data_IF_038865718556
#
_entry.id   IF_038865718556
#
_cell.length_a   1.000
_cell.length_b   1.000
_cell.length_c   1.000
_cell.angle_alpha   90.00
_cell.angle_beta   90.00
_cell.angle_gamma   90.00
#
_symmetry.space_group_name_H-M   'P 1'
#
loop_
_entity.id
_entity.type
_entity.pdbx_description
1 polymer ?
#
# COMPACT_ATOMS: atom_id res chain seq x y z
N UNK A 1 -3.27 -6.43 11.35
CA UNK A 1 -3.89 -5.23 11.24
C UNK A 1 -5.18 -4.53 11.93
N UNK A 2 -4.83 -3.26 12.88
CA UNK A 2 -5.94 -3.14 13.99
C UNK A 2 -7.39 -3.04 13.23
N UNK A 3 -7.75 -2.57 11.87
CA UNK A 3 -8.60 -1.87 11.15
C UNK A 3 -8.66 -2.70 9.73
N UNK A 4 -8.89 -1.86 8.67
CA UNK A 4 -9.02 -1.90 7.99
C UNK A 4 -7.79 -3.07 7.24
N UNK A 5 -7.93 -4.38 6.30
CA UNK A 5 -6.64 -4.78 5.69
C UNK A 5 -6.35 -4.03 4.25
N UNK A 6 -5.03 -4.39 4.08
CA UNK A 6 -4.66 -3.45 3.10
C UNK A 6 -4.95 -3.63 1.95
N UNK A 7 -5.68 -5.05 1.49
CA UNK A 7 -6.16 -5.34 0.24
C UNK A 7 -7.74 -4.44 0.38
N UNK A 8 -8.65 -4.54 1.69
CA UNK A 8 -9.72 -3.65 1.34
C UNK A 8 -9.33 -2.02 1.79
N UNK A 9 -8.87 -1.49 2.18
CA UNK A 9 -7.89 -0.05 1.98
C UNK A 9 -7.77 -0.05 0.52
N UNK A 10 -7.12 -0.85 -0.35
CA UNK A 10 -6.83 -0.55 -1.37
C UNK A 10 -8.40 -0.32 -2.54
N UNK A 11 -9.08 -1.15 -2.20
CA UNK A 11 -10.57 -1.57 -2.77
C UNK A 11 -11.95 0.22 -2.66
N UNK A 12 -11.60 -0.26 -1.25
CA UNK A 12 -12.20 1.31 -0.68
C UNK A 12 -11.76 2.53 -1.42
N UNK A 13 -10.26 2.79 -1.83
CA UNK A 13 -9.72 4.02 -2.45
C UNK A 13 -9.92 3.78 -3.88
N UNK A 14 -10.03 2.31 -4.46
CA UNK A 14 -10.23 2.04 -5.96
C UNK A 14 -11.94 3.01 -6.17
N UNK A 15 -12.97 2.48 -5.28
CA UNK A 15 -14.46 2.87 -5.58
C UNK A 15 -14.39 3.85 -5.08
N UNK A 16 -13.33 5.04 -4.74
CA UNK A 16 -14.03 6.46 -4.36
C UNK A 16 -13.62 6.96 -5.59
N UNK A 17 -12.18 6.63 -6.17
CA UNK A 17 -11.67 6.97 -7.39
C UNK A 17 -12.21 6.72 -8.90
N UNK A 18 -13.54 5.76 -8.29
CA UNK A 18 -14.28 5.14 -9.19
C UNK A 18 -13.69 4.20 -10.67
N UNK A 19 -12.35 3.40 -9.63
CA UNK A 19 -12.25 2.23 -10.71
C UNK A 19 -12.75 0.76 -10.40
N UNK A 20 -12.63 -0.01 -11.69
CA UNK A 20 -12.76 -1.41 -11.28
C UNK A 20 -12.51 -2.01 -9.97
N UNK A 21 -13.66 -2.86 -10.04
CA UNK A 21 -13.38 -4.44 -9.08
C UNK A 21 -12.32 -5.11 -9.85
N UNK A 22 -11.22 -5.95 -9.04
CA UNK A 22 -10.97 -5.32 -7.85
C UNK A 22 -9.84 -4.53 -7.91
N UNK A 23 -10.17 -3.51 -6.90
CA UNK A 23 -9.58 -1.99 -6.95
C UNK A 23 -7.72 -2.41 -6.73
N UNK A 24 -7.03 -2.97 -6.15
CA UNK A 24 -5.68 -3.02 -6.13
C UNK A 24 -4.78 -3.16 -7.51
N UNK A 25 -4.88 -4.18 -8.18
CA UNK A 25 -4.82 -4.06 -9.43
C UNK A 25 -4.81 -2.35 -10.26
N UNK A 26 -5.85 -2.52 -10.36
CA UNK A 26 -6.48 -1.08 -11.14
C UNK A 26 -5.65 -0.02 -10.58
N UNK A 27 -5.83 0.14 -8.67
CA UNK A 27 -4.71 1.56 -8.88
C UNK A 27 -3.18 1.08 -8.61
N UNK A 28 -2.44 0.05 -8.68
CA UNK A 28 -1.13 -0.33 -9.52
C UNK A 28 -0.64 0.20 -10.65
N UNK A 29 -1.85 0.03 -11.77
CA UNK A 29 -2.19 0.27 -12.87
C UNK A 29 -1.81 1.48 -13.31
N UNK A 30 -3.09 2.71 -12.51
CA UNK A 30 -3.08 3.50 -12.52
C UNK A 30 -2.00 4.73 -11.68
N UNK A 31 -1.14 4.17 -11.24
CA UNK A 31 -0.08 5.05 -10.24
C UNK A 31 0.97 5.41 -11.41
N UNK A 32 1.16 4.36 -11.89
CA UNK A 32 2.38 4.13 -12.81
C UNK A 32 2.11 5.32 -13.89
N UNK A 33 1.09 5.98 -14.38
CA UNK A 33 1.00 7.14 -15.13
C UNK A 33 0.58 8.73 -13.91
N UNK A 34 0.58 8.33 -12.71
CA UNK A 34 0.85 9.48 -11.87
C UNK A 34 2.19 9.64 -10.71
N UNK A 35 1.65 10.45 -9.99
CA UNK A 35 2.84 11.55 -9.37
C UNK A 35 3.01 11.13 -8.29
N UNK A 36 3.78 10.93 -7.15
CA UNK A 36 3.78 10.89 -5.40
C UNK A 36 3.98 12.49 -5.46
N UNK A 37 2.91 12.94 -5.93
CA UNK A 37 2.80 14.48 -5.13
C UNK A 37 1.87 15.01 -3.88
N UNK A 38 1.08 14.22 -3.60
CA UNK A 38 0.22 14.64 -2.21
C UNK A 38 0.84 13.55 -1.21
N UNK A 39 0.77 14.31 -0.09
CA UNK A 39 1.01 13.81 1.63
C UNK A 39 0.21 13.13 2.35
N UNK A 40 -0.06 11.67 1.88
CA UNK A 40 -0.92 10.80 3.15
C UNK A 40 0.17 10.99 3.93
N UNK A 41 -0.99 10.77 5.02
CA UNK A 41 -0.57 10.17 6.57
C UNK A 41 -0.52 9.10 7.01
N UNK A 42 -0.18 7.70 7.38
CA UNK A 42 0.01 7.20 8.65
C UNK A 42 -0.08 8.13 9.92
N UNK A 43 -1.80 7.19 10.61
CA UNK A 43 -1.39 7.44 12.25
C UNK A 43 0.20 6.66 13.22
N UNK A 44 0.45 8.09 13.36
CA UNK A 44 1.39 7.35 14.28
C UNK A 44 1.46 6.72 15.77
N UNK A 45 -0.02 6.60 16.05
CA UNK A 45 -0.36 5.38 17.30
C UNK A 45 0.40 4.22 16.94
N UNK A 46 0.57 3.77 16.25
CA UNK A 46 1.46 2.44 15.98
C UNK A 46 2.67 2.54 15.63
N UNK A 47 3.18 3.47 15.60
CA UNK A 47 4.89 3.93 15.15
C UNK A 47 5.75 2.77 15.44
N UNK A 48 5.87 2.37 17.07
CA UNK A 48 6.43 1.41 17.57
C UNK A 48 6.06 -0.21 17.48
N UNK A 49 4.66 0.01 17.05
CA UNK A 49 4.33 -1.15 16.58
C UNK A 49 4.43 -1.96 15.62
N UNK A 50 4.45 -3.22 15.51
CA UNK A 50 4.16 -4.26 13.94
C UNK A 50 3.26 -4.41 13.92
N UNK A 51 1.59 -3.43 13.86
CA UNK A 51 0.26 -3.44 13.55
C UNK A 51 0.24 -2.33 12.40
N UNK A 52 -0.71 -2.82 11.87
CA UNK A 52 -1.02 -1.48 11.03
C UNK A 52 -2.49 -1.31 11.22
N UNK A 53 -2.24 0.02 10.78
CA UNK A 53 -3.60 0.76 10.69
C UNK A 53 -3.73 1.69 9.03
N UNK A 54 -4.47 1.19 8.06
CA UNK A 54 -4.76 2.12 7.09
C UNK A 54 -6.08 3.05 6.89
N UNK A 55 -6.92 2.63 7.96
CA UNK A 55 -8.26 3.71 7.51
C UNK A 55 -8.12 5.52 7.86
N UNK A 56 -6.86 5.83 8.97
CA UNK A 56 -6.50 6.84 8.04
C UNK A 56 -6.34 7.14 6.97
N UNK A 57 -5.15 6.79 6.23
CA UNK A 57 -4.47 7.17 4.81
C UNK A 57 -6.15 7.06 4.11
N UNK A 58 -6.86 5.83 3.89
CA UNK A 58 -8.33 5.65 3.22
C UNK A 58 -8.98 6.73 3.38
N UNK A 59 -9.00 7.76 4.83
CA UNK A 59 -9.81 9.01 5.09
C UNK A 59 -9.71 9.92 4.67
N UNK A 60 -8.02 10.21 4.61
CA UNK A 60 -7.25 10.92 3.77
C UNK A 60 -7.61 11.39 2.38
N UNK A 61 -7.71 9.86 1.59
CA UNK A 61 -7.90 10.35 0.12
C UNK A 61 -9.40 10.62 0.31
N UNK A 62 -10.53 9.87 0.55
CA UNK A 62 -12.17 10.52 1.00
C UNK A 62 -11.86 11.44 0.76
N UNK A 63 -11.81 12.61 1.72
CA UNK A 63 -11.53 13.94 2.04
C UNK A 63 -11.50 14.77 1.56
N UNK A 64 -9.84 14.31 0.64
CA UNK A 64 -9.33 14.84 -0.59
C UNK A 64 -10.39 15.20 -2.08
N UNK A 65 -10.50 13.85 -2.20
CA UNK A 65 -11.68 13.47 -3.54
C UNK A 65 -13.07 14.42 -2.90
N UNK A 66 -13.66 14.43 -1.84
CA UNK A 66 -15.07 15.51 -1.59
C UNK A 66 -14.28 16.87 -1.78
N UNK A 67 -13.43 17.42 -1.23
CA UNK A 67 -13.05 18.36 -1.09
C UNK A 67 -12.89 19.24 -2.57
N UNK A 68 -12.19 18.41 -3.17
CA UNK A 68 -12.00 18.57 -4.60
C UNK A 68 -13.76 18.67 -5.05
N UNK A 69 -14.18 17.84 -5.35
CA UNK A 69 -15.74 17.92 -5.91
C UNK A 69 -16.28 19.08 -5.43
N UNK A 70 -16.44 19.35 -3.72
CA UNK A 70 -17.01 20.54 -3.32
C UNK A 70 -16.30 21.78 -3.98
N UNK A 71 -15.38 22.18 -4.31
CA UNK A 71 -14.80 23.30 -5.36
C UNK A 71 -14.91 23.65 -6.83
N UNK A 72 -15.67 21.83 -7.20
CA UNK A 72 -15.32 22.34 -8.50
C UNK A 72 -13.79 21.59 -9.20
N UNK A 73 -13.08 21.91 -8.08
CA UNK A 73 -11.84 21.31 -8.87
C UNK A 73 -11.11 20.21 -9.68
N UNK A 74 -10.32 20.28 -11.00
CA UNK A 74 -10.36 18.85 -11.39
C UNK A 74 -9.72 17.96 -10.04
N UNK A 75 -9.68 16.45 -10.49
CA UNK A 75 -9.41 15.43 -9.73
C UNK A 75 -8.23 14.67 -10.71
N UNK A 76 -7.04 14.32 -10.34
CA UNK A 76 -5.83 13.72 -10.44
C UNK A 76 -6.10 12.64 -10.10
N UNK A 77 -6.81 11.76 -10.80
CA UNK A 77 -6.93 9.89 -10.17
C UNK A 77 -5.96 9.54 -10.26
N UNK A 78 -4.93 9.61 -11.21
CA UNK A 78 -3.34 9.10 -11.30
C UNK A 78 -2.70 9.26 -9.91
N UNK A 79 -2.06 10.74 -9.53
CA UNK A 79 -1.37 11.26 -9.04
C UNK A 79 -2.02 10.78 -7.34
N UNK A 80 -3.68 11.00 -7.16
CA UNK A 80 -4.09 10.40 -5.56
C UNK A 80 -3.71 8.90 -5.52
N UNK A 81 -3.82 7.95 -6.61
CA UNK A 81 -3.72 6.11 -6.75
C UNK A 81 -2.14 6.46 -6.43
N UNK A 82 -1.20 7.14 -6.78
CA UNK A 82 0.37 6.77 -6.95
C UNK A 82 0.84 7.54 -5.61
N UNK A 83 0.11 8.27 -5.23
CA UNK A 83 0.43 9.25 -3.54
C UNK A 83 0.39 8.26 -2.39
N UNK A 84 -1.21 7.18 -2.92
CA UNK A 84 -2.14 6.15 -1.87
C UNK A 84 -1.04 5.51 -1.74
N UNK A 85 -0.54 4.71 -2.95
CA UNK A 85 0.37 3.20 -3.51
C UNK A 85 1.58 3.76 -2.77
N UNK A 86 2.35 4.56 -2.93
CA UNK A 86 3.60 5.17 -2.29
C UNK A 86 3.44 4.98 -0.72
N UNK A 87 2.40 5.69 -0.11
CA UNK A 87 2.47 6.24 0.89
C UNK A 87 2.41 4.56 1.97
N UNK A 88 1.29 3.91 1.51
CA UNK A 88 0.84 2.47 2.21
C UNK A 88 1.97 1.23 2.09
N UNK A 89 2.81 1.37 0.88
CA UNK A 89 3.77 0.20 0.39
C UNK A 89 5.07 0.34 1.36
N UNK A 90 5.29 2.26 1.59
CA UNK A 90 6.11 2.54 3.12
C UNK A 90 5.92 2.34 3.93
N UNK A 91 4.89 1.82 4.51
CA UNK A 91 4.57 1.64 6.03
C UNK A 91 4.91 0.33 5.68
N UNK A 92 4.22 -0.58 5.04
CA UNK A 92 4.40 -2.08 4.72
C UNK A 92 6.16 -2.52 5.22
N UNK A 93 6.70 -1.88 3.65
CA UNK A 93 7.98 -2.08 3.37
C UNK A 93 8.71 -1.90 5.08
N UNK A 94 8.54 -0.79 6.09
CA UNK A 94 9.68 -0.02 6.72
C UNK A 94 9.20 -1.08 7.86
N UNK A 95 7.73 -1.52 8.10
CA UNK A 95 7.41 -2.41 9.31
C UNK A 95 8.18 -3.90 9.00
N UNK A 96 7.29 -4.70 7.79
CA UNK A 96 8.40 -6.01 7.09
C UNK A 96 9.86 -5.79 7.51
N UNK A 97 10.58 -4.57 7.23
CA UNK A 97 12.14 -4.68 7.30
C UNK A 97 12.23 -4.86 8.56
N UNK A 98 11.52 -3.51 9.55
CA UNK A 98 11.90 -4.28 11.15
C UNK A 98 11.73 -5.10 11.79
N UNK A 99 10.52 -6.12 11.23
CA UNK A 99 10.35 -7.15 11.88
C UNK A 99 11.09 -8.63 11.47
N UNK A 100 11.71 -8.40 10.50
CA UNK A 100 13.17 -8.93 9.59
C UNK A 100 14.18 -8.54 10.55
N UNK A 101 14.87 -7.52 11.27
CA UNK A 101 15.80 -7.14 11.68
C UNK A 101 15.14 -7.60 13.33
N UNK A 102 14.21 -7.75 13.39
CA UNK A 102 14.22 -8.10 15.15
C UNK A 102 14.19 -9.53 15.68
N UNK A 103 13.48 -10.28 14.19
CA UNK A 103 13.21 -11.68 14.37
C UNK A 103 14.98 -12.34 14.30
N UNK A 104 16.05 -11.25 13.36
CA UNK A 104 17.05 -12.57 12.78
C UNK A 104 17.12 -13.40 11.40
N UNK A 105 15.67 -13.32 10.87
CA UNK A 105 15.67 -13.94 9.89
C UNK A 105 16.15 -13.50 8.62
N UNK A 106 16.13 -14.26 7.70
CA UNK A 106 17.04 -13.76 6.23
C UNK A 106 16.02 -14.38 4.95
N UNK A 107 15.00 -14.91 5.54
CA UNK A 107 13.73 -15.02 4.23
C UNK A 107 12.73 -14.35 4.75
N UNK A 108 12.10 -13.68 3.39
CA UNK A 108 10.95 -13.18 3.62
C UNK A 108 9.95 -14.34 2.31
N UNK A 109 8.30 -13.79 2.29
CA UNK A 109 7.85 -14.62 1.41
C UNK A 109 6.70 -13.37 0.90
N UNK A 110 6.41 -12.80 -0.28
CA UNK A 110 5.19 -12.39 -0.33
C UNK A 110 4.38 -12.73 -0.65
N UNK A 111 3.32 -12.97 -0.32
CA UNK A 111 2.24 -13.55 -0.94
C UNK A 111 0.64 -13.03 -0.47
N UNK A 112 -0.28 -13.09 -0.99
CA UNK A 112 -1.29 -12.50 -1.18
C UNK A 112 -2.24 -11.75 -2.19
N UNK A 113 -2.98 -10.92 -2.20
CA UNK A 113 -3.77 -10.46 -3.17
C UNK A 113 -2.54 -8.70 -3.42
N UNK A 114 -2.07 -8.05 -2.41
CA UNK A 114 -1.04 -6.94 -2.13
C UNK A 114 0.14 -7.61 -2.62
N UNK A 115 0.25 -9.08 -2.75
CA UNK A 115 1.83 -9.43 -2.68
C UNK A 115 2.50 -9.34 -4.13
N UNK A 116 0.91 -9.20 -5.49
CA UNK A 116 1.25 -8.93 -6.57
C UNK A 116 1.81 -7.44 -6.89
N UNK A 117 1.11 -6.51 -6.25
CA UNK A 117 1.76 -4.70 -6.45
C UNK A 117 2.84 -4.62 -6.47
N UNK A 118 2.91 -4.05 -8.24
CA UNK A 118 4.49 -3.82 -8.36
C UNK A 118 5.54 -2.83 -7.00
N UNK A 119 4.61 -1.97 -6.82
CA UNK A 119 5.54 -0.94 -5.71
C UNK A 119 6.25 -1.47 -4.43
N UNK A 120 4.96 -2.21 -4.07
CA UNK A 120 5.69 -2.74 -2.75
C UNK A 120 7.10 -4.07 -3.00
N UNK A 121 6.56 -4.48 -4.38
CA UNK A 121 7.48 -5.62 -4.89
C UNK A 121 9.32 -5.12 -5.39
N UNK A 122 8.62 -3.88 -5.86
CA UNK A 122 10.15 -2.99 -6.35
C UNK A 122 10.89 -2.54 -5.06
N UNK A 123 10.08 -2.08 -3.92
CA UNK A 123 10.47 -1.49 -3.01
C UNK A 123 11.14 -2.81 -1.84
N UNK A 124 10.54 -4.22 -2.03
CA UNK A 124 11.28 -5.17 -1.23
C UNK A 124 12.22 -5.92 -1.81
N UNK A 125 12.50 -5.76 -3.09
CA UNK A 125 13.90 -6.49 -3.66
C UNK A 125 14.72 -5.23 -3.52
N UNK A 126 14.75 -4.06 -3.81
CA UNK A 126 15.70 -3.04 -3.35
C UNK A 126 16.00 -3.69 -1.36
N UNK A 127 15.31 -3.83 -1.03
CA UNK A 127 15.67 -4.06 0.60
C UNK A 127 16.59 -5.52 0.77
N UNK A 128 16.06 -6.14 -0.15
CA UNK A 128 16.61 -7.68 -0.28
C UNK A 128 18.13 -7.24 -1.04
N UNK A 129 18.60 -6.75 -1.96
CA UNK A 129 19.85 -6.31 -2.60
C UNK A 129 20.42 -5.66 -1.45
N UNK A 130 19.88 -4.40 -0.50
CA UNK A 130 20.81 -4.12 0.26
C UNK A 130 21.08 -4.82 1.36
N UNK A 131 20.72 -5.47 1.86
CA UNK A 131 20.37 -6.57 3.11
C UNK A 131 20.69 -8.13 2.65
N UNK A 132 21.70 -9.11 3.34
CA UNK A 132 21.81 -9.98 2.69
C UNK A 132 20.37 -11.37 3.09
N UNK A 133 19.48 -11.07 2.51
CA UNK A 133 17.86 -11.52 2.38
C UNK A 133 17.43 -12.24 1.13
N UNK A 134 17.03 -13.23 1.37
CA UNK A 134 16.28 -14.15 0.38
C UNK A 134 14.85 -13.60 0.48
N UNK A 135 14.55 -12.98 -1.03
CA UNK A 135 13.30 -12.79 -1.28
C UNK A 135 12.18 -13.85 -2.29
N UNK A 136 11.66 -14.53 -1.41
CA UNK A 136 10.70 -15.64 -2.04
C UNK A 136 9.31 -14.57 -2.18
N UNK A 137 8.82 -14.87 -3.71
CA UNK A 137 7.92 -14.58 -4.32
C UNK A 137 6.85 -15.88 -4.34
N UNK A 138 5.64 -15.99 -3.76
CA UNK A 138 5.04 -17.18 -3.73
C UNK A 138 4.01 -17.49 -5.01
N UNK A 139 4.21 -17.38 -5.93
CA UNK A 139 3.19 -17.70 -7.07
C UNK A 139 2.18 -19.17 -6.62
N UNK A 140 2.11 -19.54 -5.76
CA UNK A 140 1.34 -20.68 -5.04
C UNK A 140 -0.32 -19.78 -4.66
N UNK A 141 -1.16 -20.39 -5.58
CA UNK A 141 -2.64 -20.46 -4.56
C UNK A 141 -2.65 -20.71 -3.39
N UNK A 142 -2.70 -19.77 -2.61
CA UNK A 142 -3.02 -20.05 -1.16
C UNK A 142 -4.13 -20.26 -0.82
N UNK A 143 -4.46 -21.64 -0.63
CA UNK A 143 -6.06 -22.03 -0.31
C UNK A 143 -6.21 -21.26 1.04
N UNK A 144 -7.04 -19.99 1.48
CA UNK A 144 -7.45 -19.76 2.47
C UNK A 144 -7.70 -20.56 3.82
N UNK A 145 -6.87 -21.17 4.04
CA UNK A 145 -7.25 -21.68 5.60
C UNK A 145 -7.86 -20.98 6.57
#
# INVERSE_FOLDING_TARGET
>A
TVDDAVGEAFDKVARVLELPYPGGPEIDKLAKSGQNNIKFTISNSLKDSLNFSFSGVKTGVVNLVHNLKQKGEQINKADIACSFQECVTDELCEKATRAIKQAGINKLVIAGGVGANSCLNAKMRKFAQENPLNLLRSNALFYKL
#
